data_IF_887237557623
#
_entry.id   IF_887237557623
#
_cell.length_a   1.000
_cell.length_b   1.000
_cell.length_c   1.000
_cell.angle_alpha   90.00
_cell.angle_beta   90.00
_cell.angle_gamma   90.00
#
_symmetry.space_group_name_H-M   'P 1'
#
loop_
_entity.id
_entity.type
_entity.pdbx_description
1 polymer ?
#
# COMPACT_ATOMS: atom_id res chain seq x y z
N UNK A 1 -3.61 -9.66 29.77
CA UNK A 1 -2.96 -8.85 29.01
C UNK A 1 -3.27 -9.24 27.27
N UNK A 2 -1.91 -8.25 26.77
CA UNK A 2 -1.60 -8.55 25.44
C UNK A 2 -0.35 -9.53 25.28
N UNK A 3 -1.21 -10.67 25.29
CA UNK A 3 -0.17 -11.55 25.75
C UNK A 3 -0.52 -13.11 26.05
N UNK A 4 -1.07 -14.19 25.23
CA UNK A 4 -1.91 -14.66 25.71
C UNK A 4 -0.87 -16.01 26.69
N UNK A 5 0.47 -16.11 25.64
CA UNK A 5 1.56 -16.82 26.47
C UNK A 5 2.76 -15.61 26.69
N UNK A 6 2.99 -15.05 25.89
CA UNK A 6 4.46 -14.39 26.01
C UNK A 6 4.14 -12.44 25.77
N UNK A 7 4.21 -11.77 26.75
CA UNK A 7 3.87 -10.59 27.24
C UNK A 7 5.57 -10.07 27.39
N UNK A 8 5.99 -9.70 26.50
CA UNK A 8 7.37 -9.12 26.03
C UNK A 8 7.70 -7.20 26.35
N UNK A 9 8.28 -6.94 27.12
CA UNK A 9 8.29 -5.68 26.67
C UNK A 9 10.13 -5.03 27.00
N UNK A 10 10.36 -4.95 25.76
CA UNK A 10 12.22 -4.03 25.88
C UNK A 10 12.49 -2.78 25.83
N UNK A 11 12.59 -2.13 26.68
CA UNK A 11 12.71 -0.21 26.92
C UNK A 11 13.78 0.26 26.65
N UNK A 12 15.01 -0.61 26.46
CA UNK A 12 15.89 -0.13 26.75
C UNK A 12 17.38 -1.09 25.30
N UNK A 13 18.02 -0.42 24.73
CA UNK A 13 18.52 -1.66 24.02
C UNK A 13 20.28 -1.81 24.63
N UNK A 14 20.41 -1.84 25.72
CA UNK A 14 21.55 -1.65 26.40
C UNK A 14 21.82 -2.88 27.12
N UNK A 15 20.62 -4.10 27.09
CA UNK A 15 20.70 -4.92 27.98
C UNK A 15 19.11 -5.90 27.70
N UNK A 16 18.69 -7.08 27.55
CA UNK A 16 18.17 -7.69 27.57
C UNK A 16 17.74 -8.33 25.95
N UNK A 17 16.15 -9.12 25.35
CA UNK A 17 16.11 -9.36 24.89
C UNK A 17 14.79 -10.48 24.51
N UNK A 18 14.26 -10.95 23.52
CA UNK A 18 13.56 -11.92 23.82
C UNK A 18 13.99 -13.03 22.71
N UNK A 19 14.27 -14.47 22.65
CA UNK A 19 14.86 -15.17 21.68
C UNK A 19 13.63 -16.55 22.20
N UNK A 20 13.03 -17.40 21.22
CA UNK A 20 12.68 -18.15 20.99
C UNK A 20 13.57 -19.03 19.87
N UNK A 21 14.09 -19.53 19.69
CA UNK A 21 15.69 -20.23 19.07
C UNK A 21 15.27 -22.14 19.07
N UNK A 22 15.79 -22.38 17.82
CA UNK A 22 15.96 -23.98 18.03
C UNK A 22 15.42 -24.66 16.97
N UNK A 23 16.24 -26.01 16.73
CA UNK A 23 15.68 -26.82 15.41
C UNK A 23 14.33 -27.50 15.13
N UNK A 24 13.81 -27.69 16.45
CA UNK A 24 12.42 -27.87 16.38
C UNK A 24 11.51 -26.32 16.90
N UNK A 25 10.48 -26.10 16.03
CA UNK A 25 9.72 -24.69 16.59
C UNK A 25 9.05 -25.32 17.61
N UNK A 26 8.91 -24.21 18.61
CA UNK A 26 8.06 -23.96 19.75
C UNK A 26 6.48 -23.47 18.80
N UNK A 27 5.76 -24.41 18.93
CA UNK A 27 4.18 -24.28 18.59
C UNK A 27 3.55 -23.26 19.65
N UNK A 28 3.05 -22.47 19.26
CA UNK A 28 1.99 -21.46 20.30
C UNK A 28 0.50 -21.87 19.22
N UNK A 29 -0.39 -22.41 20.45
CA UNK A 29 -1.90 -23.06 20.41
C UNK A 29 -2.85 -22.57 21.21
N UNK A 30 -4.08 -22.50 20.59
CA UNK A 30 -5.38 -21.64 21.90
C UNK A 30 -4.85 -20.98 22.91
N UNK A 31 -3.89 -19.59 22.18
CA UNK A 31 -3.34 -18.86 23.35
C UNK A 31 -4.25 -17.69 23.01
N UNK A 32 -4.52 -16.92 24.52
CA UNK A 32 -5.83 -16.08 24.48
C UNK A 32 -5.16 -14.62 25.02
N UNK A 33 -5.20 -13.34 24.38
CA UNK A 33 -5.17 -12.24 25.16
C UNK A 33 -6.43 -12.31 25.53
N UNK A 34 -6.16 -11.85 27.29
CA UNK A 34 -7.40 -11.31 28.08
C UNK A 34 -7.58 -10.20 28.72
N UNK A 35 -8.79 -9.22 28.15
CA UNK A 35 -10.46 -9.47 27.43
C UNK A 35 -9.70 -9.47 26.05
N UNK A 36 -10.28 -10.39 25.75
CA UNK A 36 -10.15 -10.28 23.73
C UNK A 36 -10.58 -9.13 23.31
N UNK A 37 -11.43 -8.20 23.66
CA UNK A 37 -11.70 -6.93 23.06
C UNK A 37 -10.99 -5.87 22.95
N UNK A 38 -9.66 -6.35 23.85
CA UNK A 38 -8.66 -5.22 24.00
C UNK A 38 -7.11 -5.66 23.75
N UNK A 39 -6.83 -6.84 24.14
CA UNK A 39 -5.97 -7.78 24.23
C UNK A 39 -5.29 -7.60 23.06
N UNK A 40 -4.30 -7.53 22.55
CA UNK A 40 -3.44 -7.73 21.57
C UNK A 40 -2.57 -8.73 21.62
N UNK A 41 -1.81 -9.46 20.32
CA UNK A 41 -1.50 -10.67 20.44
C UNK A 41 -2.02 -11.90 21.11
N UNK A 42 -2.28 -13.15 20.22
CA UNK A 42 -3.12 -13.85 21.34
C UNK A 42 -1.99 -14.87 21.62
N UNK A 43 -0.81 -15.17 21.19
CA UNK A 43 0.50 -16.10 21.87
C UNK A 43 1.25 -14.77 22.39
N UNK A 44 1.67 -14.17 21.33
CA UNK A 44 2.97 -12.97 21.63
C UNK A 44 2.92 -11.75 21.16
N UNK A 45 3.17 -10.99 22.58
CA UNK A 45 3.04 -9.52 22.10
C UNK A 45 4.41 -8.78 22.66
N UNK A 46 5.06 -8.11 21.58
CA UNK A 46 6.51 -7.25 21.66
C UNK A 46 5.81 -5.78 22.01
N UNK A 47 6.41 -4.95 23.29
CA UNK A 47 6.30 -4.05 23.11
C UNK A 47 7.66 -3.27 23.17
N UNK A 48 8.25 -2.87 21.69
CA UNK A 48 9.77 -2.29 21.53
C UNK A 48 10.06 -0.84 21.56
N UNK A 49 10.71 -0.62 21.90
CA UNK A 49 10.71 1.03 22.62
C UNK A 49 11.89 1.53 20.90
N UNK A 50 12.29 2.49 20.19
CA UNK A 50 12.61 2.72 19.63
C UNK A 50 14.09 2.15 19.55
N UNK A 51 14.95 1.98 18.66
CA UNK A 51 16.04 1.41 18.62
C UNK A 51 16.22 0.06 19.21
N UNK A 52 15.34 -0.67 19.52
CA UNK A 52 14.94 -1.73 20.47
C UNK A 52 14.84 -3.17 19.23
N UNK A 53 13.81 -2.79 18.12
CA UNK A 53 13.63 -3.43 16.90
C UNK A 53 14.20 -4.61 16.80
N UNK A 54 15.90 -4.70 17.15
CA UNK A 54 16.60 -6.03 16.89
C UNK A 54 16.72 -6.69 17.82
N UNK A 55 16.19 -6.79 18.83
CA UNK A 55 16.32 -7.20 20.43
C UNK A 55 15.57 -8.21 20.67
N UNK A 56 14.90 -9.38 19.44
CA UNK A 56 13.89 -10.61 19.43
C UNK A 56 14.17 -11.46 18.30
N UNK A 57 13.95 -12.43 18.65
CA UNK A 57 14.15 -13.44 17.61
C UNK A 57 13.10 -14.38 17.36
N UNK A 58 12.52 -14.63 16.91
CA UNK A 58 11.23 -15.79 16.95
C UNK A 58 11.63 -16.47 15.50
N UNK A 59 12.66 -17.22 14.98
CA UNK A 59 13.02 -18.25 14.43
C UNK A 59 12.37 -19.36 14.56
N UNK A 60 12.49 -19.76 15.96
CA UNK A 60 12.19 -21.02 16.62
C UNK A 60 10.11 -21.43 17.06
N UNK A 61 9.80 -19.94 16.65
CA UNK A 61 8.88 -20.06 17.01
C UNK A 61 7.68 -20.86 15.80
N UNK A 62 6.67 -21.28 15.82
CA UNK A 62 4.93 -21.02 14.82
C UNK A 62 4.22 -21.20 15.84
N UNK A 63 3.33 -21.13 14.38
CA UNK A 63 1.65 -20.30 15.42
C UNK A 63 0.39 -21.40 15.04
N UNK A 64 -0.11 -22.05 15.68
CA UNK A 64 -1.17 -22.78 14.97
C UNK A 64 -2.64 -22.13 15.47
N UNK A 65 -3.83 -23.32 15.33
CA UNK A 65 -5.19 -22.59 15.20
C UNK A 65 -5.38 -22.49 17.03
N UNK A 66 -6.59 -21.97 16.63
CA UNK A 66 -7.29 -20.89 18.24
C UNK A 66 -6.44 -19.97 18.75
N UNK A 67 -5.77 -19.52 18.35
CA UNK A 67 -4.43 -18.53 18.94
C UNK A 67 -5.89 -17.06 18.83
N UNK A 68 -6.05 -16.22 19.84
CA UNK A 68 -7.12 -15.04 19.99
C UNK A 68 -6.78 -14.21 20.33
N UNK A 69 -6.78 -12.92 19.75
CA UNK A 69 -6.68 -11.80 20.53
C UNK A 69 -7.87 -10.25 19.54
N UNK A 70 -7.73 -8.98 19.99
CA UNK A 70 -8.04 -8.13 19.21
C UNK A 70 -8.03 -7.78 17.81
N UNK A 71 -6.35 -7.74 17.74
CA UNK A 71 -5.57 -7.14 16.83
C UNK A 71 -3.80 -8.68 16.82
N UNK A 72 -3.70 -9.51 15.87
CA UNK A 72 -2.62 -10.20 15.70
C UNK A 72 -3.02 -11.67 17.08
N UNK A 73 -3.83 -12.53 15.93
CA UNK A 73 -4.63 -13.95 16.63
C UNK A 73 -3.22 -14.29 16.80
N UNK A 74 -2.00 -14.56 16.24
CA UNK A 74 -0.58 -15.15 16.96
C UNK A 74 0.19 -14.20 17.71
N UNK A 75 0.16 -13.31 16.38
CA UNK A 75 1.97 -12.05 17.31
C UNK A 75 1.51 -10.67 16.84
N UNK A 76 1.54 -10.10 17.71
CA UNK A 76 1.81 -8.25 17.94
C UNK A 76 3.14 -7.95 18.03
N UNK A 77 3.36 -6.80 17.39
CA UNK A 77 4.32 -6.58 17.75
C UNK A 77 4.05 -5.17 17.58
N UNK A 78 4.52 -4.04 18.92
CA UNK A 78 3.81 -2.52 19.20
C UNK A 78 5.70 -2.10 18.71
N UNK A 79 5.78 -1.57 17.23
CA UNK A 79 7.38 -1.11 17.13
C UNK A 79 6.92 0.24 17.80
N UNK A 80 7.56 0.94 18.88
CA UNK A 80 7.56 2.39 18.79
C UNK A 80 8.78 3.43 17.78
N UNK A 81 9.18 2.48 17.29
CA UNK A 81 10.28 3.31 16.34
C UNK A 81 9.67 2.23 15.11
N UNK A 82 10.75 2.22 14.17
CA UNK A 82 10.86 1.56 12.58
C UNK A 82 10.34 -0.07 13.03
N UNK A 83 8.83 -0.18 12.61
CA UNK A 83 8.55 -1.44 12.56
C UNK A 83 9.19 -2.39 11.22
N UNK A 84 9.78 -2.17 10.19
CA UNK A 84 10.73 -2.50 9.16
C UNK A 84 11.80 -3.14 9.65
N UNK A 85 12.49 -2.10 10.62
CA UNK A 85 13.52 -2.65 11.40
C UNK A 85 13.48 -4.03 12.17
N UNK A 86 12.14 -4.14 12.65
CA UNK A 86 11.61 -5.36 13.55
C UNK A 86 11.33 -6.12 12.73
N UNK A 87 10.54 -6.17 10.91
CA UNK A 87 10.39 -7.22 10.41
C UNK A 87 10.75 -7.12 9.23
N UNK A 88 12.19 -7.62 9.00
CA UNK A 88 13.03 -6.63 7.55
C UNK A 88 12.09 -7.09 6.51
N UNK A 89 12.43 -6.79 5.34
CA UNK A 89 12.14 -7.33 3.85
C UNK A 89 12.80 -8.59 4.16
N UNK A 90 11.91 -9.88 3.23
CA UNK A 90 12.25 -11.06 3.26
C UNK A 90 12.40 -11.78 4.30
N UNK A 91 12.33 -11.27 5.66
CA UNK A 91 12.73 -11.50 6.74
C UNK A 91 11.29 -12.52 7.77
N UNK A 92 10.00 -12.87 6.91
CA UNK A 92 9.45 -13.47 7.71
C UNK A 92 9.07 -14.40 8.73
N UNK A 93 10.35 -15.36 8.36
CA UNK A 93 10.96 -16.15 9.30
C UNK A 93 11.50 -15.48 10.72
N UNK A 94 12.15 -14.50 10.77
CA UNK A 94 12.32 -14.07 11.88
C UNK A 94 11.36 -13.77 12.99
N UNK A 95 9.98 -13.99 12.52
CA UNK A 95 8.76 -13.22 13.61
C UNK A 95 8.01 -14.96 13.14
N UNK A 96 8.78 -16.11 12.80
CA UNK A 96 7.98 -17.57 13.76
C UNK A 96 7.10 -17.37 12.16
N UNK A 97 7.19 -16.62 10.99
CA UNK A 97 5.28 -16.44 10.02
C UNK A 97 5.97 -17.86 9.44
N UNK A 98 4.62 -18.34 9.16
CA UNK A 98 4.40 -19.37 8.17
C UNK A 98 4.24 -19.49 6.84
N UNK A 99 3.82 -19.99 5.84
CA UNK A 99 3.84 -19.49 4.26
C UNK A 99 3.14 -18.59 3.87
N UNK A 100 3.71 -18.00 2.92
CA UNK A 100 3.46 -16.42 2.69
C UNK A 100 1.84 -16.66 2.15
N UNK A 101 1.44 -17.56 1.50
CA UNK A 101 0.39 -17.98 1.08
C UNK A 101 -0.89 -18.61 2.54
N UNK A 102 -0.13 -18.68 2.83
CA UNK A 102 -1.08 -18.73 4.42
C UNK A 102 -1.38 -17.72 5.15
N UNK A 103 0.23 -16.48 5.60
CA UNK A 103 -0.25 -15.32 5.91
C UNK A 103 -1.01 -14.60 5.32
N UNK A 104 -0.74 -14.21 4.16
CA UNK A 104 -1.62 -13.59 2.91
C UNK A 104 -3.16 -14.11 3.26
N UNK A 105 -3.59 -14.74 3.24
CA UNK A 105 -4.96 -15.75 3.22
C UNK A 105 -5.35 -15.07 5.09
N UNK A 106 -4.50 -14.16 5.85
CA UNK A 106 -4.80 -14.38 7.68
C UNK A 106 -4.02 -13.14 8.31
N UNK A 107 -4.03 -12.24 7.41
CA UNK A 107 -3.76 -11.19 7.21
C UNK A 107 -3.76 -10.24 9.11
N UNK A 108 -4.67 -11.19 9.78
CA UNK A 108 -5.00 -11.07 11.04
C UNK A 108 -4.54 -11.14 12.61
N UNK A 109 -3.73 -12.77 11.61
CA UNK A 109 -2.36 -13.15 12.06
C UNK A 109 -1.34 -12.97 12.92
N UNK A 110 -0.64 -12.01 12.25
CA UNK A 110 0.77 -11.43 12.83
C UNK A 110 0.17 -9.64 12.55
N UNK A 111 0.51 -8.97 12.96
CA UNK A 111 -0.06 -7.37 13.29
C UNK A 111 1.19 -6.81 14.11
N UNK A 112 1.04 -5.48 13.96
CA UNK A 112 1.50 -4.67 14.59
C UNK A 112 1.69 -2.88 14.52
N UNK A 113 2.07 -2.26 15.25
CA UNK A 113 2.20 -0.77 15.25
C UNK A 113 3.66 -0.50 14.23
N UNK A 114 3.87 0.47 13.49
CA UNK A 114 4.80 1.59 13.18
C UNK A 114 4.42 3.17 13.33
N UNK A 115 5.23 2.83 14.59
CA UNK A 115 5.25 4.20 15.09
C UNK A 115 5.89 5.22 15.55
N UNK A 116 7.31 5.11 13.95
CA UNK A 116 8.53 5.99 13.64
C UNK A 116 8.43 6.83 13.92
N UNK A 117 7.05 8.22 13.52
CA UNK A 117 7.20 9.39 13.43
C UNK A 117 5.91 9.92 15.08
N UNK A 118 6.03 8.60 16.15
CA UNK A 118 5.75 9.29 17.49
C UNK A 118 4.54 9.51 17.23
N UNK A 119 3.55 9.21 16.06
CA UNK A 119 2.07 9.05 15.55
C UNK A 119 1.87 7.53 15.74
N UNK A 120 0.92 7.05 16.24
CA UNK A 120 0.30 5.87 16.51
C UNK A 120 -0.52 5.23 15.07
N UNK A 121 0.12 4.84 14.39
CA UNK A 121 -0.54 3.47 13.29
C UNK A 121 -1.36 2.89 13.41
N UNK A 122 -2.53 2.74 12.73
CA UNK A 122 -3.25 1.63 12.20
C UNK A 122 -2.67 0.58 12.47
N UNK A 123 -3.66 -0.95 12.69
CA UNK A 123 -2.73 -2.20 13.00
C UNK A 123 -2.50 -2.21 11.14
N UNK A 124 -1.00 -2.97 11.11
CA UNK A 124 -0.36 -3.41 10.52
C UNK A 124 -0.26 -4.69 10.41
N UNK A 125 -1.37 -5.54 9.08
CA UNK A 125 -0.37 -6.91 8.92
C UNK A 125 1.37 -7.23 8.45
N UNK A 126 1.97 -7.42 9.12
CA UNK A 126 3.34 -7.87 9.30
C UNK A 126 3.78 -8.67 7.80
N UNK A 127 2.36 -9.28 6.86
CA UNK A 127 2.77 -9.53 5.62
C UNK A 127 3.82 -8.40 4.95
N UNK A 128 3.01 -7.39 4.85
CA UNK A 128 2.82 -6.84 3.92
C UNK A 128 4.54 -5.80 4.59
N UNK A 129 5.09 -5.69 5.26
CA UNK A 129 6.09 -5.35 6.35
C UNK A 129 7.23 -5.92 5.48
N UNK A 130 7.15 -7.73 5.44
CA UNK A 130 8.04 -8.33 5.23
C UNK A 130 8.41 -9.03 3.42
N UNK A 131 6.88 -8.25 2.77
CA UNK A 131 6.83 -8.81 1.24
C UNK A 131 7.05 -7.76 0.09
N UNK A 132 7.22 -6.54 0.22
CA UNK A 132 7.55 -5.90 -0.57
C UNK A 132 8.99 -5.86 -0.91
N UNK A 133 9.56 -5.50 -2.34
CA UNK A 133 8.80 -4.93 -3.58
C UNK A 133 7.62 -5.40 -3.95
N UNK A 134 6.86 -4.46 -4.35
CA UNK A 134 5.17 -4.86 -5.25
C UNK A 134 5.88 -4.38 -6.69
N UNK A 135 5.65 -4.93 -7.60
CA UNK A 135 5.79 -5.05 -8.99
C UNK A 135 4.54 -3.33 -9.32
N UNK A 136 3.17 -3.77 -8.91
CA UNK A 136 2.20 -2.78 -8.55
C UNK A 136 1.87 -2.37 -7.63
N UNK A 137 2.05 -0.61 -7.29
CA UNK A 137 1.37 -0.23 -5.92
C UNK A 137 0.10 0.12 -6.36
N UNK A 138 -0.45 -0.19 -5.61
CA UNK A 138 -2.14 -0.62 -5.38
C UNK A 138 -2.92 1.09 -4.47
N UNK A 139 -3.80 1.77 -5.48
CA UNK A 139 -3.88 3.01 -4.58
C UNK A 139 -5.70 2.90 -4.57
N UNK A 140 -6.52 3.64 -3.80
CA UNK A 140 -7.51 3.32 -3.25
C UNK A 140 -8.33 4.56 -2.72
N UNK A 141 -9.04 5.81 -3.43
CA UNK A 141 -9.53 7.07 -2.62
C UNK A 141 -11.19 6.85 -2.85
N UNK A 142 -11.66 5.86 -2.05
CA UNK A 142 -13.30 6.24 -2.09
C UNK A 142 -13.39 7.00 -0.49
N UNK A 143 -14.80 7.55 -0.44
CA UNK A 143 -15.19 8.80 0.63
C UNK A 143 -15.24 7.95 2.27
N UNK A 144 -14.67 8.20 3.00
CA UNK A 144 -14.94 7.62 4.77
C UNK A 144 -14.59 6.43 4.86
N UNK A 145 -14.89 5.49 4.46
CA UNK A 145 -14.93 4.04 5.26
C UNK A 145 -14.16 2.98 4.49
N UNK A 146 -13.60 3.21 3.09
CA UNK A 146 -12.67 2.35 2.44
C UNK A 146 -11.44 2.91 1.94
N UNK A 147 -11.00 4.17 2.30
CA UNK A 147 -9.91 4.15 1.71
C UNK A 147 -8.76 3.69 2.18
N UNK A 148 -7.35 4.35 1.32
CA UNK A 148 -6.42 3.65 1.27
C UNK A 148 -5.44 4.19 2.58
N UNK A 149 -4.10 3.92 2.79
CA UNK A 149 -3.37 4.90 3.98
C UNK A 149 -1.88 4.56 3.43
N UNK A 150 -1.47 5.76 3.41
CA UNK A 150 -0.51 6.73 3.13
C UNK A 150 0.77 6.56 4.06
N UNK A 151 0.66 5.09 4.16
CA UNK A 151 1.61 4.38 5.49
C UNK A 151 3.21 3.60 4.84
N UNK A 152 3.93 3.61 5.55
CA UNK A 152 5.36 3.03 4.71
C UNK A 152 4.79 1.49 4.48
N UNK A 153 4.01 0.73 4.49
CA UNK A 153 3.38 -0.50 4.11
C UNK A 153 2.32 -0.45 3.14
N UNK A 154 1.68 0.67 2.39
CA UNK A 154 0.82 0.68 1.52
C UNK A 154 1.14 -0.18 0.27
N UNK A 155 0.43 0.44 -0.56
CA UNK A 155 0.39 -0.35 -2.27
C UNK A 155 -0.26 -2.14 -2.50
N UNK A 156 -0.41 -2.75 -1.51
CA UNK A 156 -0.52 -3.90 -1.23
C UNK A 156 -2.35 -4.26 -1.63
N UNK A 157 -2.92 -4.99 -2.15
CA UNK A 157 -4.44 -4.94 -2.53
C UNK A 157 -5.49 -4.94 -1.48
N UNK A 158 -4.95 -5.32 -0.46
CA UNK A 158 -5.71 -5.26 0.61
C UNK A 158 -5.28 -4.03 1.74
N UNK A 159 -3.98 -3.40 1.43
CA UNK A 159 -3.48 -2.18 2.49
C UNK A 159 -3.06 -1.08 1.18
N UNK A 160 -3.81 -0.47 -0.19
CA UNK A 160 -3.61 0.20 -0.79
C UNK A 160 -3.01 1.58 -0.23
N UNK A 161 -2.46 2.51 -0.93
CA UNK A 161 -1.83 3.47 -0.70
C UNK A 161 -3.10 4.59 -0.79
N UNK A 162 -3.45 5.68 0.00
CA UNK A 162 -4.21 7.24 -0.19
C UNK A 162 -4.34 7.54 -1.25
N UNK A 163 -3.18 7.99 -1.62
CA UNK A 163 -2.49 9.02 -2.50
C UNK A 163 -1.68 8.39 -3.71
N UNK A 164 -2.15 8.92 -5.13
CA UNK A 164 -1.09 8.63 -6.34
C UNK A 164 0.64 9.10 -6.03
N UNK A 165 0.48 10.08 -5.63
CA UNK A 165 1.78 10.65 -4.90
C UNK A 165 3.21 9.91 -4.44
N UNK A 166 2.42 9.56 -3.28
CA UNK A 166 3.01 8.29 -2.18
C UNK A 166 2.77 7.05 -2.96
N UNK A 167 1.69 6.66 -3.37
CA UNK A 167 2.38 5.56 -4.27
C UNK A 167 3.59 5.28 -5.33
N UNK A 168 3.77 6.38 -6.15
CA UNK A 168 5.09 6.49 -7.02
C UNK A 168 6.24 6.48 -5.82
N UNK A 169 6.21 7.37 -4.85
CA UNK A 169 7.20 7.47 -4.33
C UNK A 169 7.89 5.49 -3.42
N UNK A 170 6.35 4.89 -2.75
CA UNK A 170 6.65 3.66 -2.62
C UNK A 170 6.92 2.43 -3.86
N UNK A 171 6.76 2.31 -4.78
CA UNK A 171 7.14 1.70 -6.54
C UNK A 171 8.48 2.37 -6.98
N UNK A 172 9.55 2.67 -5.22
CA UNK A 172 10.83 3.06 -5.70
C UNK A 172 12.05 1.73 -5.47
N UNK A 173 11.54 0.39 -6.14
CA UNK A 173 12.65 -0.37 -6.07
C UNK A 173 12.94 -0.64 -7.62
N UNK A 174 11.84 -0.32 -8.48
CA UNK A 174 12.40 -0.34 -9.88
C UNK A 174 12.67 1.33 -10.57
N UNK A 175 13.88 1.18 -11.00
CA UNK A 175 14.12 2.49 -11.49
C UNK A 175 13.60 2.75 -12.79
N UNK A 176 12.98 1.91 -13.44
CA UNK A 176 13.03 2.08 -15.26
C UNK A 176 11.41 2.31 -15.49
N UNK A 177 10.63 1.76 -14.53
CA UNK A 177 9.27 1.68 -14.63
C UNK A 177 8.36 1.53 -13.05
N UNK A 178 7.48 2.81 -12.63
CA UNK A 178 6.52 2.50 -11.85
C UNK A 178 5.49 2.39 -11.90
N UNK A 179 4.76 1.67 -11.63
CA UNK A 179 2.96 0.43 -12.36
C UNK A 179 2.75 0.95 -10.45
N UNK A 180 0.91 1.65 -11.36
CA UNK A 180 0.27 1.82 -10.25
C UNK A 180 -1.11 1.31 -10.57
N UNK A 181 -1.81 0.80 -9.73
CA UNK A 181 -3.01 -0.12 -9.96
C UNK A 181 -3.92 0.92 -9.27
N UNK A 182 -5.31 0.94 -9.74
CA UNK A 182 -6.01 1.64 -9.49
C UNK A 182 -7.04 0.81 -8.54
N UNK A 183 -7.59 0.71 -7.37
CA UNK A 183 -8.45 -0.53 -6.88
C UNK A 183 -10.17 0.29 -7.40
N UNK A 184 -10.78 -0.29 -8.51
CA UNK A 184 -11.78 0.95 -8.53
C UNK A 184 -12.23 2.08 -8.00
N UNK A 185 -12.16 2.78 -8.85
CA UNK A 185 -12.44 4.37 -8.53
C UNK A 185 -11.74 5.23 -7.66
N UNK A 186 -10.70 5.73 -7.96
CA UNK A 186 -9.92 6.96 -7.55
C UNK A 186 -10.01 8.23 -7.60
N UNK A 187 -10.30 9.23 -7.13
CA UNK A 187 -10.51 10.35 -7.24
C UNK A 187 -9.23 11.67 -7.43
N UNK A 188 -8.54 11.74 -8.14
CA UNK A 188 -7.79 12.83 -8.78
C UNK A 188 -8.46 14.40 -8.42
N UNK A 189 -8.06 15.06 -7.34
CA UNK A 189 -8.63 16.58 -6.84
C UNK A 189 -7.47 17.67 -7.08
N UNK A 190 -6.27 16.46 -6.87
CA UNK A 190 -4.99 17.72 -7.37
C UNK A 190 -3.94 17.24 -8.63
N UNK A 191 -2.87 18.49 -8.72
CA UNK A 191 -1.91 18.38 -9.94
C UNK A 191 -1.32 17.30 -9.27
N UNK A 192 -0.66 16.09 -10.37
CA UNK A 192 0.60 15.35 -10.09
C UNK A 192 1.53 15.48 -10.99
N UNK A 193 2.51 16.01 -10.74
CA UNK A 193 3.97 15.99 -11.61
C UNK A 193 4.63 14.52 -11.90
N UNK A 194 5.00 14.08 -12.84
CA UNK A 194 5.41 13.52 -13.46
C UNK A 194 7.15 13.61 -13.75
N UNK A 195 7.43 13.83 -13.11
CA UNK A 195 9.21 14.22 -13.16
C UNK A 195 10.18 13.11 -12.97
N UNK A 196 10.57 12.12 -13.83
CA UNK A 196 11.41 11.14 -13.89
C UNK A 196 12.48 11.33 -15.43
N UNK A 197 13.76 11.36 -14.78
CA UNK A 197 14.62 11.70 -15.93
C UNK A 197 14.84 11.02 -16.66
N UNK A 198 14.93 9.52 -16.32
CA UNK A 198 14.50 8.13 -17.10
C UNK A 198 13.73 7.47 -16.73
N UNK A 199 12.89 7.45 -16.91
CA UNK A 199 12.24 5.93 -16.57
C UNK A 199 10.37 6.31 -16.76
N UNK A 200 9.42 5.33 -17.02
CA UNK A 200 8.31 5.29 -17.11
C UNK A 200 7.21 5.11 -16.00
N UNK A 201 6.08 5.77 -15.91
CA UNK A 201 4.79 5.62 -14.51
C UNK A 201 3.68 5.15 -15.42
N UNK A 202 3.28 3.70 -15.02
CA UNK A 202 2.19 3.29 -15.80
C UNK A 202 1.25 2.98 -14.98
N UNK A 203 -0.12 4.20 -14.84
CA UNK A 203 -1.23 3.99 -14.42
C UNK A 203 -2.29 2.96 -15.01
N UNK A 204 -2.89 1.81 -14.61
CA UNK A 204 -3.18 0.97 -14.81
C UNK A 204 -4.68 0.13 -13.88
N UNK A 205 -5.60 -0.24 -14.23
CA UNK A 205 -6.50 -1.09 -13.18
C UNK A 205 -5.56 -2.09 -12.60
N UNK A 206 -6.45 -2.47 -10.89
CA UNK A 206 -5.60 -3.15 -10.11
C UNK A 206 -5.20 -4.70 -10.39
N UNK A 207 -4.10 -5.15 -9.75
CA UNK A 207 -4.48 -6.44 -9.96
C UNK A 207 -5.54 -7.27 -8.78
N UNK A 208 -5.55 -8.95 -9.32
CA UNK A 208 -6.52 -9.45 -8.50
C UNK A 208 -6.04 -9.56 -7.34
N UNK A 209 -6.69 -9.60 -6.02
CA UNK A 209 -6.29 -10.32 -4.63
C UNK A 209 -5.39 -11.35 -5.01
N UNK A 210 -5.04 -11.96 -5.83
CA UNK A 210 -3.78 -12.83 -6.22
C UNK A 210 -2.76 -12.18 -6.59
N UNK A 211 -3.06 -11.19 -7.05
CA UNK A 211 -1.63 -10.25 -7.98
C UNK A 211 -1.58 -10.83 -9.07
N UNK A 212 -2.50 -11.03 -10.07
CA UNK A 212 -2.92 -11.53 -11.53
C UNK A 212 -3.81 -10.34 -12.12
N UNK A 213 -3.82 -10.06 -13.32
CA UNK A 213 -3.85 -8.63 -14.18
C UNK A 213 -5.22 -9.17 -14.62
N UNK A 214 -5.94 -8.17 -14.66
CA UNK A 214 -7.75 -8.09 -14.63
C UNK A 214 -7.93 -7.01 -15.92
N UNK A 215 -8.85 -7.55 -16.59
CA UNK A 215 -9.38 -6.48 -17.86
C UNK A 215 -10.59 -5.96 -17.38
N UNK A 216 -10.44 -5.99 -16.02
CA UNK A 216 -12.06 -4.74 -15.67
C UNK A 216 -10.91 -3.51 -15.42
N UNK A 217 -11.83 -2.26 -16.09
CA UNK A 217 -11.52 -1.26 -16.18
C UNK A 217 -11.84 -0.13 -14.71
N UNK A 218 -10.45 0.55 -14.29
CA UNK A 218 -10.53 1.25 -13.01
C UNK A 218 -11.24 2.50 -13.25
N UNK A 219 -11.79 3.08 -12.76
CA UNK A 219 -12.82 4.46 -12.71
C UNK A 219 -11.59 5.15 -11.79
N UNK A 220 -10.94 6.46 -12.60
CA UNK A 220 -10.14 7.63 -12.21
C UNK A 220 -11.06 9.21 -12.11
N UNK A 221 -11.90 9.33 -11.43
CA UNK A 221 -12.23 10.50 -10.80
C UNK A 221 -11.49 11.72 -11.21
N UNK A 222 -12.01 12.63 -12.18
CA UNK A 222 -11.02 14.15 -12.03
C UNK A 222 -12.28 15.36 -11.70
N UNK A 223 -11.78 15.60 -10.93
CA UNK A 223 -12.48 17.07 -9.57
C UNK A 223 -11.51 18.04 -9.76
N UNK A 224 -11.92 19.32 -9.20
CA UNK A 224 -10.66 20.51 -8.88
C UNK A 224 -9.63 20.49 -9.65
N UNK A 225 -8.95 20.26 -9.09
CA UNK A 225 -7.35 20.40 -9.52
C UNK A 225 -6.30 19.37 -10.27
N UNK A 226 -7.27 18.08 -10.32
CA UNK A 226 -7.19 16.74 -10.40
C UNK A 226 -6.64 16.95 -12.31
N UNK A 227 -5.05 17.10 -12.66
CA UNK A 227 -4.06 17.25 -13.42
C UNK A 227 -3.13 15.81 -14.02
N UNK A 228 -2.17 15.70 -14.75
CA UNK A 228 -1.28 14.95 -14.61
C UNK A 228 -0.28 16.32 -15.53
N UNK A 229 0.86 16.80 -14.70
CA UNK A 229 1.87 17.66 -15.74
C UNK A 229 3.00 16.65 -16.00
N UNK A 230 3.12 16.42 -16.88
CA UNK A 230 4.36 15.81 -17.54
C UNK A 230 5.76 16.51 -17.28
N UNK A 231 6.99 16.57 -17.17
CA UNK A 231 7.90 17.53 -16.32
C UNK A 231 8.69 16.41 -17.55
N UNK A 232 9.23 15.43 -17.18
CA UNK A 232 10.63 14.39 -17.74
C UNK A 232 9.64 13.13 -17.86
N UNK A 233 10.40 12.32 -18.43
CA UNK A 233 9.90 10.87 -18.71
C UNK A 233 8.48 10.62 -18.94
N UNK A 234 8.13 8.84 -19.23
CA UNK A 234 6.44 8.70 -20.05
C UNK A 234 5.12 8.40 -18.82
N UNK A 235 4.58 8.61 -19.62
CA UNK A 235 3.32 8.18 -18.90
C UNK A 235 2.43 7.20 -19.85
N UNK A 236 1.99 6.41 -18.72
CA UNK A 236 1.05 5.62 -19.47
C UNK A 236 0.04 5.18 -18.89
N UNK A 237 -1.35 5.17 -19.85
CA UNK A 237 -2.69 4.37 -19.04
C UNK A 237 -3.24 3.56 -19.89
N UNK A 238 -3.63 2.60 -19.17
CA UNK A 238 -4.01 1.53 -19.30
C UNK A 238 -5.11 0.96 -18.74
N UNK A 239 -6.52 0.90 -19.54
CA UNK A 239 -8.11 -0.04 -18.55
C UNK A 239 -7.94 1.13 -17.72
N UNK A 240 -8.00 2.53 -18.41
CA UNK A 240 -8.73 3.48 -17.09
C UNK A 240 -10.26 4.32 -17.60
N UNK A 241 -11.05 4.18 -16.78
CA UNK A 241 -12.23 5.11 -17.44
C UNK A 241 -11.43 6.55 -17.08
N UNK A 242 -11.38 7.63 -17.51
CA UNK A 242 -11.56 9.02 -17.23
C UNK A 242 -12.64 9.57 -16.66
N UNK A 243 -13.16 9.64 -15.67
CA UNK A 243 -14.43 10.08 -15.29
C UNK A 243 -14.30 11.78 -14.65
N UNK A 244 -14.82 12.70 -15.94
CA UNK A 244 -14.53 13.94 -15.87
C UNK A 244 -15.93 14.78 -15.15
N UNK A 245 -15.46 15.01 -13.46
CA UNK A 245 -16.39 16.25 -12.92
C UNK A 245 -16.53 17.67 -13.42
N UNK A 246 -17.87 18.58 -13.67
CA UNK A 246 -18.22 19.67 -13.65
C UNK A 246 -17.49 20.18 -12.58
N UNK A 247 -16.90 19.86 -11.77
CA UNK A 247 -16.28 20.83 -10.75
C UNK A 247 -14.59 21.02 -11.30
N UNK A 248 -14.18 19.76 -11.88
CA UNK A 248 -13.23 19.73 -12.74
C UNK A 248 -12.45 21.09 -13.26
N UNK A 249 -11.57 21.74 -12.50
CA UNK A 249 -11.02 22.64 -13.13
C UNK A 249 -11.17 22.90 -14.62
N UNK A 250 -11.13 24.29 -15.59
CA UNK A 250 -10.84 24.56 -16.96
C UNK A 250 -9.10 24.17 -17.36
N UNK A 251 -9.14 23.67 -18.57
CA UNK A 251 -7.84 23.26 -19.33
C UNK A 251 -7.59 22.30 -19.77
N UNK A 252 -6.12 21.13 -19.73
CA UNK A 252 -6.32 19.82 -19.83
C UNK A 252 -5.99 19.02 -18.82
N UNK A 253 -6.38 17.76 -18.76
CA UNK A 253 -5.89 16.61 -17.77
C UNK A 253 -4.46 16.28 -18.39
N UNK A 254 -3.69 16.00 -19.32
CA UNK A 254 -2.58 15.91 -19.61
C UNK A 254 -1.75 17.39 -20.14
N UNK A 255 -0.84 17.72 -19.62
CA UNK A 255 -0.14 18.47 -20.05
C UNK A 255 1.72 18.40 -19.75
N UNK A 256 2.41 18.47 -21.08
CA UNK A 256 3.76 18.49 -21.02
C UNK A 256 4.31 19.41 -22.54
N UNK A 257 5.69 19.70 -22.00
CA UNK A 257 6.88 20.56 -22.22
C UNK A 257 7.98 20.11 -22.59
N UNK A 258 8.26 19.11 -22.68
CA UNK A 258 9.47 18.86 -23.41
C UNK A 258 9.20 17.72 -24.34
N UNK A 259 10.51 17.81 -25.48
CA UNK A 259 10.32 16.86 -26.82
C UNK A 259 10.71 15.81 -26.47
N UNK A 260 11.58 15.02 -25.24
CA UNK A 260 11.54 13.86 -25.07
C UNK A 260 10.32 13.33 -24.39
N UNK A 261 9.43 13.27 -24.04
CA UNK A 261 8.27 12.95 -22.82
C UNK A 261 7.46 12.27 -24.16
N UNK A 262 6.92 10.61 -23.59
CA UNK A 262 6.14 9.80 -24.34
C UNK A 262 4.69 9.65 -23.39
N UNK A 263 3.53 10.18 -23.79
CA UNK A 263 2.59 10.34 -23.34
C UNK A 263 1.69 8.78 -24.33
N UNK A 264 1.08 7.11 -23.50
CA UNK A 264 0.49 6.61 -24.24
C UNK A 264 -1.21 6.35 -23.26
N UNK A 265 -1.60 6.34 -24.11
CA UNK A 265 -3.04 6.20 -23.26
C UNK A 265 -3.69 4.85 -24.39
N UNK A 266 -4.12 3.92 -23.61
CA UNK A 266 -4.60 2.25 -24.48
C UNK A 266 -5.89 1.87 -23.49
N UNK A 267 -6.54 1.77 -24.51
CA UNK A 267 -8.04 0.40 -24.02
C UNK A 267 -8.30 1.65 -22.83
N UNK A 268 -8.57 2.58 -22.87
CA UNK A 268 -9.37 3.65 -21.86
C UNK A 268 -10.64 4.28 -21.95
N UNK A 269 -11.02 4.37 -21.26
CA UNK A 269 -12.40 5.64 -21.67
C UNK A 269 -12.47 6.86 -21.38
N UNK A 270 -13.07 8.28 -22.23
CA UNK A 270 -13.31 9.10 -21.46
C UNK A 270 -14.62 9.40 -21.54
N UNK A 271 -15.34 10.00 -20.15
CA UNK A 271 -16.91 10.07 -19.52
C UNK A 271 -17.03 11.31 -19.28
N UNK A 272 -18.07 11.91 -18.73
CA UNK A 272 -18.37 13.30 -18.14
C UNK A 272 -19.54 12.02 -16.65
N UNK A 273 -18.55 12.35 -15.73
CA UNK A 273 -19.36 12.01 -14.26
C UNK A 273 -20.81 12.15 -13.93
N UNK A 274 -21.50 12.26 -14.84
CA UNK A 274 -23.03 12.80 -14.66
C UNK A 274 -23.26 13.11 -16.53
N UNK A 275 -24.46 12.37 -16.78
CA UNK A 275 -25.65 12.87 -17.93
C UNK A 275 -26.85 13.73 -17.96
N UNK A 276 -26.79 14.33 -16.36
CA UNK A 276 -27.91 14.95 -16.06
C UNK A 276 -27.57 16.31 -17.02
N UNK A 277 -28.63 16.73 -17.48
CA UNK A 277 -29.28 17.53 -18.30
C UNK A 277 -28.17 19.33 -17.53
N UNK A 278 -27.69 20.03 -18.51
CA UNK A 278 -27.02 21.09 -18.21
C UNK A 278 -25.67 20.41 -17.48
N UNK A 279 -25.49 19.59 -17.44
CA UNK A 279 -24.09 19.03 -16.86
C UNK A 279 -23.06 19.40 -18.42
N UNK A 280 -21.76 19.98 -18.32
CA UNK A 280 -20.81 20.49 -18.75
C UNK A 280 -19.65 20.07 -18.53
N UNK A 281 -18.36 20.07 -19.04
CA UNK A 281 -17.25 19.80 -18.97
C UNK A 281 -16.21 21.15 -19.64
N UNK A 282 -15.23 21.26 -19.16
CA UNK A 282 -14.14 22.32 -20.17
C UNK A 282 -13.21 21.95 -19.88
N UNK A 283 -12.96 20.51 -19.74
CA UNK A 283 -11.55 19.89 -19.72
C UNK A 283 -10.92 19.63 -20.81
N UNK A 284 -10.42 19.87 -21.45
CA UNK A 284 -9.37 18.69 -22.77
C UNK A 284 -8.33 17.33 -22.52
N UNK A 285 -8.24 16.64 -23.16
CA UNK A 285 -7.07 15.76 -22.67
C UNK A 285 -5.97 16.16 -22.77
N UNK A 286 -5.20 16.56 -23.48
CA UNK A 286 -3.95 17.13 -23.82
C UNK A 286 -3.48 18.08 -24.06
N UNK A 287 -2.55 18.99 -23.66
CA UNK A 287 -1.91 19.93 -24.29
C UNK A 287 0.10 19.35 -24.40
N UNK A 288 0.39 19.70 -25.62
CA UNK A 288 1.52 19.18 -25.84
C UNK A 288 2.42 19.74 -26.20
N UNK A 289 3.51 21.09 -25.49
CA UNK A 289 4.46 21.49 -26.33
C UNK A 289 5.50 21.10 -26.96
N UNK A 290 5.64 19.65 -26.69
CA UNK A 290 6.86 18.51 -27.18
C UNK A 290 6.11 17.37 -26.92
N UNK A 291 7.25 16.67 -27.67
CA UNK A 291 6.83 14.93 -27.41
C UNK A 291 5.96 14.95 -28.06
N UNK A 292 5.44 12.97 -27.48
CA UNK A 292 5.17 12.08 -28.61
C UNK A 292 3.65 11.53 -27.57
N UNK A 293 2.59 11.88 -28.04
CA UNK A 293 1.11 11.18 -27.60
C UNK A 293 0.98 9.99 -28.63
N UNK A 294 0.48 9.36 -28.48
CA UNK A 294 -0.06 7.77 -28.96
C UNK A 294 -1.23 7.37 -28.40
N UNK A 295 -2.02 7.18 -28.53
CA UNK A 295 -3.68 6.79 -28.05
C UNK A 295 -3.83 5.50 -29.46
N UNK A 296 -4.77 4.64 -28.26
CA UNK A 296 -4.90 3.51 -28.97
C UNK A 296 -5.92 2.52 -28.05
N UNK A 297 -6.99 2.55 -28.57
CA UNK A 297 -8.81 2.41 -28.31
C UNK A 297 -9.06 2.99 -27.15
N UNK A 298 -9.16 4.57 -27.17
CA UNK A 298 -9.60 5.38 -26.71
C UNK A 298 -11.25 5.63 -27.40
N UNK A 299 -12.24 5.33 -26.16
CA UNK A 299 -13.74 5.52 -26.43
C UNK A 299 -14.37 6.65 -25.32
#
# INVERSE_FOLDING_TARGET
GNGGAIYAQIKSGTSGGLSITGTTKTTFTSCQALPTDSGLGGAIYLDLASGTETKFDLTGASYSTGNNALYGKSLFINAQGDLQVAVPLNQGSKIGAGLDSYEYANLDNLMGYDNFDEIQSDEISLYFAYSLPLDVCHIKYPFLDEQGDDNRFCGHFYQPCLTLDYALLQNGAVPEEKKVGIINFYVLNSLIAIDLIEGQVKIQNSLNNQGETTNIQSELLIEEDGKFSIISGSLLFDKITFKINANAQEGYLLTASSESIEIEISNCFIRMASDTTGYSISTGLAQLNGGQLTISNLD
#
